data_IF_651998313868
#
_entry.id   IF_651998313868
#
_cell.length_a   1.000
_cell.length_b   1.000
_cell.length_c   1.000
_cell.angle_alpha   90.00
_cell.angle_beta   90.00
_cell.angle_gamma   90.00
#
_symmetry.space_group_name_H-M   'P 1'
#
loop_
_entity.id
_entity.type
_entity.pdbx_description
1 polymer ?
#
# COMPACT_ATOMS: atom_id res chain seq x y z
N UNK A 1 21.99 13.20 -19.78
CA UNK A 1 20.94 13.93 -20.45
C UNK A 1 19.76 13.48 -20.22
N UNK A 2 18.95 13.99 -19.72
CA UNK A 2 17.47 13.53 -19.33
C UNK A 2 16.44 13.37 -20.29
N UNK A 3 16.70 14.17 -21.32
CA UNK A 3 15.64 14.81 -22.76
C UNK A 3 15.96 13.93 -24.06
N UNK A 4 17.68 13.29 -23.94
CA UNK A 4 17.95 11.96 -24.74
C UNK A 4 17.73 11.04 -24.60
N UNK A 5 17.77 10.36 -23.09
CA UNK A 5 17.25 9.42 -22.86
C UNK A 5 15.84 9.42 -23.04
N UNK A 6 14.66 10.27 -22.49
CA UNK A 6 13.39 10.70 -22.84
C UNK A 6 12.91 10.01 -24.45
N UNK A 7 13.36 10.59 -24.92
CA UNK A 7 13.08 10.74 -26.42
C UNK A 7 13.36 9.32 -27.37
N UNK A 8 14.54 8.95 -26.72
CA UNK A 8 15.03 7.36 -27.03
C UNK A 8 13.79 6.42 -26.58
N UNK A 9 13.16 6.15 -25.15
CA UNK A 9 12.07 6.00 -24.84
C UNK A 9 11.35 5.65 -25.47
N UNK A 10 11.03 7.05 -26.22
CA UNK A 10 9.88 7.31 -26.66
C UNK A 10 9.03 6.68 -28.14
N UNK A 11 10.81 6.65 -28.67
CA UNK A 11 10.98 5.93 -30.23
C UNK A 11 11.20 4.04 -29.88
N UNK A 12 11.28 3.73 -28.60
CA UNK A 12 10.88 2.19 -27.92
C UNK A 12 9.25 2.00 -28.10
N UNK A 13 8.33 2.92 -28.01
CA UNK A 13 7.15 2.55 -27.90
C UNK A 13 6.65 1.63 -28.55
N UNK A 14 5.44 0.65 -27.69
CA UNK A 14 4.14 -0.37 -28.34
C UNK A 14 3.34 0.54 -28.79
N UNK A 15 2.64 -0.42 -30.00
CA UNK A 15 1.25 0.35 -30.27
C UNK A 15 0.59 0.26 -29.44
N UNK A 16 -0.08 1.46 -29.24
CA UNK A 16 -1.21 2.19 -28.53
C UNK A 16 -1.01 2.79 -27.30
N UNK A 17 0.52 3.16 -27.16
CA UNK A 17 1.24 3.43 -26.17
C UNK A 17 1.30 5.24 -26.56
N UNK A 18 1.01 6.08 -25.47
CA UNK A 18 0.94 7.62 -25.45
C UNK A 18 2.35 8.00 -24.79
N UNK A 19 3.81 7.55 -25.44
CA UNK A 19 4.85 8.25 -24.87
C UNK A 19 4.91 9.47 -25.19
N UNK A 20 4.33 9.85 -26.13
CA UNK A 20 4.63 10.99 -26.81
C UNK A 20 3.99 12.20 -25.90
N UNK A 21 2.73 11.55 -25.09
CA UNK A 21 2.21 12.59 -23.99
C UNK A 21 3.51 12.75 -22.98
N UNK A 22 4.04 11.14 -22.10
CA UNK A 22 4.74 11.59 -21.34
C UNK A 22 5.66 12.17 -21.30
N UNK A 23 6.21 11.71 -22.40
CA UNK A 23 7.65 12.67 -22.73
C UNK A 23 7.13 14.37 -22.77
N UNK A 24 6.29 15.21 -23.01
CA UNK A 24 5.97 16.02 -23.22
C UNK A 24 5.79 16.38 -21.57
N UNK A 25 5.12 15.32 -20.63
CA UNK A 25 4.80 16.19 -18.93
C UNK A 25 6.03 15.65 -18.38
N UNK A 26 7.28 14.65 -18.78
CA UNK A 26 8.45 14.91 -18.21
C UNK A 26 9.55 15.60 -18.60
N UNK A 27 9.10 16.33 -19.32
CA UNK A 27 10.21 18.00 -19.89
C UNK A 27 9.92 19.25 -19.61
N UNK A 28 8.50 19.36 -19.55
CA UNK A 28 7.90 20.78 -18.76
C UNK A 28 7.72 20.32 -17.07
N UNK A 29 7.93 18.75 -16.52
CA UNK A 29 8.09 19.29 -14.97
C UNK A 29 9.36 19.18 -14.49
N UNK A 30 10.44 18.75 -15.26
CA UNK A 30 11.61 19.20 -15.30
C UNK A 30 11.77 20.70 -15.66
N UNK A 31 11.67 21.32 -17.07
CA UNK A 31 11.81 22.40 -17.09
C UNK A 31 11.46 23.39 -15.37
N UNK A 32 10.34 22.83 -15.64
CA UNK A 32 9.45 23.99 -14.45
C UNK A 32 9.78 23.48 -12.97
N UNK A 33 10.51 22.52 -12.63
CA UNK A 33 10.80 22.23 -11.49
C UNK A 33 9.62 21.88 -10.79
N UNK A 34 8.36 21.10 -11.49
CA UNK A 34 7.41 20.76 -10.71
C UNK A 34 8.25 19.69 -9.72
N UNK A 35 6.96 19.70 -8.50
CA UNK A 35 7.30 18.70 -7.53
C UNK A 35 6.16 17.49 -7.61
N UNK A 36 5.03 17.31 -8.66
CA UNK A 36 4.02 16.14 -8.48
C UNK A 36 4.19 16.08 -10.30
N UNK A 37 4.39 14.89 -10.76
CA UNK A 37 4.09 14.14 -11.60
C UNK A 37 2.88 13.32 -11.97
N UNK A 38 2.52 13.67 -12.80
CA UNK A 38 1.00 12.49 -13.60
C UNK A 38 1.45 12.32 -14.54
N UNK A 39 1.28 10.45 -14.99
CA UNK A 39 1.53 9.94 -15.46
C UNK A 39 0.23 9.09 -16.15
N UNK A 40 -0.80 9.67 -15.46
CA UNK A 40 -2.14 8.27 -15.75
C UNK A 40 -2.74 8.22 -16.84
N UNK A 41 -3.16 7.02 -17.21
CA UNK A 41 -3.41 6.66 -18.43
C UNK A 41 -3.06 6.56 -19.79
N UNK A 42 -2.30 6.36 -19.66
CA UNK A 42 -1.19 6.54 -21.26
C UNK A 42 -0.93 5.32 -21.85
N UNK A 43 -1.05 4.51 -21.27
CA UNK A 43 -1.31 2.80 -22.09
C UNK A 43 0.18 2.79 -22.05
N UNK A 44 1.08 3.12 -20.76
CA UNK A 44 2.63 2.98 -20.64
C UNK A 44 2.87 1.32 -20.36
N UNK A 45 3.35 0.67 -20.77
CA UNK A 45 4.08 -0.85 -20.85
C UNK A 45 5.20 -0.31 -19.68
N UNK A 46 6.17 0.79 -19.51
CA UNK A 46 7.14 0.90 -18.79
C UNK A 46 7.61 2.27 -18.44
N UNK A 47 8.05 2.78 -17.96
CA UNK A 47 8.71 3.92 -17.64
C UNK A 47 10.16 4.16 -18.13
N UNK A 48 10.40 5.32 -18.41
CA UNK A 48 11.76 5.29 -18.58
C UNK A 48 12.79 5.60 -17.40
N UNK A 49 13.90 5.21 -17.09
CA UNK A 49 14.78 5.12 -16.17
C UNK A 49 14.90 5.91 -15.44
N UNK A 50 15.36 7.27 -16.16
CA UNK A 50 15.33 8.58 -15.30
C UNK A 50 13.85 9.61 -14.95
N UNK A 51 13.38 9.12 -13.97
CA UNK A 51 12.12 10.30 -13.63
C UNK A 51 13.19 11.39 -13.42
N UNK A 52 12.40 12.94 -13.16
CA UNK A 52 12.90 13.81 -12.81
C UNK A 52 13.47 13.81 -11.11
N UNK A 53 14.12 14.40 -11.01
CA UNK A 53 15.27 14.21 -9.80
C UNK A 53 13.86 14.55 -8.57
N UNK A 54 13.58 15.77 -8.63
CA UNK A 54 13.19 16.63 -7.73
C UNK A 54 11.53 16.30 -7.28
N UNK A 55 11.06 15.34 -7.98
CA UNK A 55 9.69 14.94 -7.92
C UNK A 55 9.56 14.24 -6.24
N UNK A 56 8.19 15.06 -5.67
CA UNK A 56 7.72 14.52 -4.50
C UNK A 56 6.43 13.84 -4.19
N UNK A 57 5.87 14.13 -5.21
CA UNK A 57 4.72 13.05 -5.73
C UNK A 57 4.73 12.35 -7.43
N UNK A 58 4.03 11.24 -7.41
CA UNK A 58 4.46 10.25 -8.36
C UNK A 58 2.82 9.73 -8.80
N UNK A 59 2.26 9.72 -9.81
CA UNK A 59 1.28 9.45 -10.31
C UNK A 59 1.22 8.65 -11.29
N UNK A 60 0.99 7.12 -11.86
CA UNK A 60 1.00 6.34 -12.83
C UNK A 60 0.15 5.46 -13.10
N UNK A 61 -1.20 6.12 -11.92
CA UNK A 61 -2.41 5.02 -12.25
C UNK A 61 -2.84 4.41 -13.29
N UNK A 62 -3.26 3.24 -13.92
CA UNK A 62 -4.26 2.77 -14.79
C UNK A 62 -3.27 2.73 -16.39
N UNK A 63 -2.18 2.23 -15.81
CA UNK A 63 -0.84 1.94 -17.27
C UNK A 63 -1.07 0.20 -17.13
N UNK A 64 -0.08 0.21 -18.29
CA UNK A 64 0.48 -1.32 -17.95
C UNK A 64 1.59 -1.70 -17.59
N UNK A 65 2.19 -1.12 -16.40
CA UNK A 65 3.39 -1.56 -15.52
C UNK A 65 3.62 -2.58 -15.50
N UNK A 66 4.46 -3.43 -15.97
CA UNK A 66 5.31 -4.75 -15.38
C UNK A 66 6.02 -4.63 -14.07
N UNK A 67 6.77 -3.46 -13.88
CA UNK A 67 8.05 -2.84 -13.06
C UNK A 67 8.11 -1.58 -13.13
N UNK A 68 8.75 -0.98 -12.26
CA UNK A 68 8.98 0.65 -12.18
C UNK A 68 10.39 0.60 -12.17
N UNK A 69 11.13 1.56 -12.82
CA UNK A 69 12.61 2.18 -12.59
C UNK A 69 12.49 2.22 -11.30
N UNK A 70 14.40 3.02 -10.48
CA UNK A 70 14.18 3.05 -9.87
C UNK A 70 13.94 4.85 -9.81
N UNK A 71 13.25 4.86 -8.14
CA UNK A 71 12.29 5.87 -7.87
C UNK A 71 12.96 6.86 -7.61
N UNK A 72 12.71 8.23 -7.75
CA UNK A 72 13.76 9.40 -6.94
C UNK A 72 13.57 9.52 -5.28
N UNK A 73 14.77 9.86 -5.22
CA UNK A 73 15.21 9.42 -3.57
C UNK A 73 14.31 11.03 -2.48
N UNK A 74 13.34 11.81 -3.67
CA UNK A 74 12.66 12.86 -2.82
C UNK A 74 11.30 12.28 -2.78
N UNK A 75 11.34 11.56 -3.10
CA UNK A 75 9.60 10.92 -3.57
C UNK A 75 8.96 10.83 -2.01
N UNK A 76 7.89 11.47 -1.80
CA UNK A 76 7.52 11.37 -0.66
C UNK A 76 5.60 10.78 -0.91
N UNK A 77 5.27 10.43 -2.09
CA UNK A 77 3.94 9.58 -2.82
C UNK A 77 3.89 9.36 -4.06
N UNK A 78 3.80 8.00 -4.14
CA UNK A 78 3.30 7.24 -4.96
C UNK A 78 1.85 6.28 -5.05
N UNK A 79 1.24 6.78 -6.23
CA UNK A 79 -0.03 5.67 -7.03
C UNK A 79 0.51 5.54 -7.45
N UNK A 80 0.83 4.27 -7.86
CA UNK A 80 0.44 2.81 -9.33
C UNK A 80 -0.48 1.93 -8.98
N UNK A 81 -1.62 2.54 -8.63
CA UNK A 81 -3.09 1.56 -8.64
C UNK A 81 -3.26 1.32 -10.63
N UNK A 82 -3.59 0.20 -10.16
CA UNK A 82 -3.93 -0.44 -11.70
C UNK A 82 -3.13 -0.47 -12.51
N UNK A 83 -2.32 -1.18 -12.60
CA UNK A 83 -1.06 -1.63 -13.45
C UNK A 83 -1.07 -3.44 -13.64
N UNK A 84 0.09 -3.64 -13.51
CA UNK A 84 0.63 -5.28 -13.98
C UNK A 84 1.35 -5.26 -12.99
N UNK A 85 1.98 -4.23 -12.21
CA UNK A 85 3.20 -4.90 -11.26
C UNK A 85 3.38 -5.93 -10.42
N UNK A 86 4.71 -6.80 -11.04
CA UNK A 86 4.53 -7.80 -9.98
C UNK A 86 5.70 -7.88 -9.35
N UNK A 87 6.43 -6.82 -9.01
CA UNK A 87 7.42 -6.09 -7.82
C UNK A 87 7.14 -4.79 -7.86
N UNK A 88 8.13 -4.64 -7.13
CA UNK A 88 8.08 -2.88 -6.48
C UNK A 88 9.82 -2.78 -6.73
N UNK A 89 10.58 -2.15 -6.95
CA UNK A 89 11.57 -1.29 -6.68
C UNK A 89 12.15 -1.14 -4.86
N UNK A 90 13.12 -0.58 -4.73
CA UNK A 90 13.94 -0.15 -3.25
C UNK A 90 12.57 1.11 -3.71
N UNK A 91 12.34 1.00 -1.81
CA UNK A 91 11.22 2.24 -1.69
C UNK A 91 12.03 3.24 -1.24
N UNK A 92 11.73 4.63 -1.34
CA UNK A 92 13.07 5.86 -1.16
C UNK A 92 13.03 6.05 0.38
N UNK A 93 13.77 6.40 1.22
CA UNK A 93 13.26 6.46 2.85
C UNK A 93 12.60 7.70 2.91
N UNK A 94 12.40 8.45 1.91
CA UNK A 94 11.26 10.12 2.08
C UNK A 94 9.60 9.46 1.85
N UNK A 95 9.52 8.34 1.37
CA UNK A 95 7.96 7.90 1.17
C UNK A 95 7.39 7.64 2.15
N UNK A 96 5.99 8.22 2.55
CA UNK A 96 5.40 8.45 3.28
C UNK A 96 4.02 7.62 2.91
N UNK A 97 3.78 8.00 2.06
CA UNK A 97 2.03 7.45 0.92
C UNK A 97 2.72 6.24 -0.06
N UNK A 98 2.21 4.59 -0.28
CA UNK A 98 2.07 3.78 -1.02
C UNK A 98 0.71 3.36 -1.52
N UNK A 99 0.23 3.62 -2.76
CA UNK A 99 -0.87 3.52 -3.24
C UNK A 99 -0.33 2.69 -4.51
N UNK A 100 -0.53 0.91 -4.05
CA UNK A 100 -0.54 -0.08 -5.49
C UNK A 100 -1.62 -0.91 -5.57
N UNK A 101 -2.73 -0.31 -5.09
CA UNK A 101 -3.84 -1.38 -5.69
C UNK A 101 -3.93 -1.66 -6.87
N UNK A 102 -4.71 -3.14 -6.66
CA UNK A 102 -5.10 -3.58 -8.26
C UNK A 102 -3.81 -3.54 -8.89
N UNK A 103 -2.95 -4.70 -8.58
CA UNK A 103 -1.67 -4.90 -9.09
C UNK A 103 -1.25 -6.59 -9.24
N UNK A 104 -0.49 -6.95 -9.24
CA UNK A 104 -0.10 -9.14 -9.47
C UNK A 104 1.40 -8.82 -8.04
N UNK A 105 1.61 -7.69 -7.25
CA UNK A 105 2.72 -8.08 -6.36
C UNK A 105 1.95 -9.55 -5.38
N UNK A 106 3.21 -10.20 -5.50
CA UNK A 106 3.58 -11.34 -4.37
C UNK A 106 4.59 -10.90 -2.96
N UNK A 107 4.70 -9.71 -3.31
CA UNK A 107 5.55 -9.44 -1.96
C UNK A 107 6.03 -7.55 -1.90
N UNK A 108 6.11 -7.14 -0.86
CA UNK A 108 6.34 -5.60 -0.55
C UNK A 108 7.89 -5.96 -0.90
N UNK A 109 8.80 -4.55 -0.98
CA UNK A 109 9.86 -4.31 -0.28
C UNK A 109 9.87 -4.20 1.10
N UNK A 110 11.21 -4.06 1.51
CA UNK A 110 11.16 -3.42 3.31
C UNK A 110 10.73 -2.13 3.00
N UNK A 111 9.80 -2.17 4.16
CA UNK A 111 9.32 -0.76 4.16
C UNK A 111 9.81 0.65 5.08
N UNK A 112 10.33 1.56 4.25
CA UNK A 112 11.15 3.23 5.03
C UNK A 112 10.46 3.40 6.36
N UNK A 113 11.13 4.48 6.91
CA UNK A 113 10.59 4.09 8.62
C UNK A 113 9.85 5.56 8.29
N UNK A 114 9.16 6.30 7.51
CA UNK A 114 8.39 7.49 7.72
C UNK A 114 7.15 6.87 7.14
N UNK A 115 7.21 5.92 6.40
CA UNK A 115 5.48 5.09 5.56
C UNK A 115 4.66 5.52 6.78
N UNK A 116 3.31 6.25 6.20
CA UNK A 116 2.81 6.11 7.19
C UNK A 116 1.36 5.78 6.50
N UNK A 117 1.02 5.33 5.52
CA UNK A 117 -0.13 4.66 4.34
C UNK A 117 0.14 3.67 3.17
N UNK A 118 -0.65 2.67 3.44
CA UNK A 118 -0.12 1.37 2.40
C UNK A 118 -1.34 1.16 1.81
N UNK A 119 -1.64 1.07 0.81
CA UNK A 119 -2.57 0.12 0.12
C UNK A 119 -2.47 -0.16 -0.77
N UNK A 120 -2.23 -1.74 -0.42
CA UNK A 120 -1.72 -2.80 -1.53
C UNK A 120 -3.19 -3.69 -1.59
N UNK A 121 -4.12 -3.33 -1.68
CA UNK A 121 -5.45 -4.53 -2.22
C UNK A 121 -5.67 -4.85 -3.02
N UNK A 122 -5.79 -6.19 -3.63
CA UNK A 122 -6.15 -6.60 -4.31
C UNK A 122 -5.24 -6.88 -5.62
N UNK A 123 -4.06 -7.85 -5.09
CA UNK A 123 -3.10 -8.50 -5.26
C UNK A 123 -2.58 -9.77 -4.78
N UNK A 124 -1.85 -10.18 -4.73
CA UNK A 124 -1.16 -11.73 -4.58
C UNK A 124 -0.22 -12.13 -3.53
N UNK A 125 -0.46 -10.81 -2.54
CA UNK A 125 0.56 -11.14 -1.32
C UNK A 125 0.62 -12.51 -0.52
N UNK A 126 1.68 -12.72 -0.12
CA UNK A 126 1.15 -14.06 0.96
C UNK A 126 2.05 -14.02 2.10
N UNK A 127 2.87 -12.89 2.27
CA UNK A 127 3.75 -12.10 3.72
C UNK A 127 3.87 -10.73 3.48
N UNK A 128 3.88 -10.10 4.70
CA UNK A 128 4.13 -8.78 4.55
C UNK A 128 5.56 -8.41 5.36
N UNK A 129 6.24 -7.76 4.60
CA UNK A 129 7.54 -7.61 5.77
C UNK A 129 7.15 -7.44 6.88
N UNK A 130 8.41 -6.07 7.77
CA UNK A 130 8.13 -5.36 8.96
C UNK A 130 7.11 -4.20 8.92
N UNK A 131 6.54 -3.88 9.74
CA UNK A 131 5.27 -2.64 9.54
C UNK A 131 6.45 -1.78 10.06
N UNK A 132 6.71 -0.45 9.55
CA UNK A 132 7.36 0.50 10.28
C UNK A 132 6.44 1.11 11.49
N UNK A 133 7.11 1.96 12.51
CA UNK A 133 6.46 2.25 13.65
C UNK A 133 5.81 3.69 13.52
N UNK A 134 6.01 3.90 11.92
CA UNK A 134 4.96 5.43 11.76
C UNK A 134 3.76 5.00 10.72
N UNK A 135 3.46 3.64 10.58
CA UNK A 135 2.36 3.37 10.00
C UNK A 135 1.55 3.65 10.33
N UNK A 136 -0.09 4.59 10.05
CA UNK A 136 -1.15 4.82 10.76
C UNK A 136 -2.32 3.93 9.73
N UNK A 137 -2.15 3.98 8.82
CA UNK A 137 -3.36 3.02 7.51
C UNK A 137 -2.38 1.71 6.52
N UNK A 138 -3.13 0.51 6.83
CA UNK A 138 -2.59 0.13 6.31
C UNK A 138 -3.75 -0.87 5.47
N UNK A 139 -3.94 -1.04 4.48
CA UNK A 139 -5.12 -1.81 3.61
C UNK A 139 -4.31 -3.14 3.07
N UNK A 140 -4.58 -4.43 2.43
CA UNK A 140 -4.47 -5.53 2.22
C UNK A 140 -5.51 -6.19 2.15
N UNK A 141 -6.95 -5.50 2.02
CA UNK A 141 -7.46 -6.81 1.26
C UNK A 141 -7.10 -7.62 0.05
N UNK A 142 -8.12 -8.80 -0.20
CA UNK A 142 -8.02 -9.61 -1.22
C UNK A 142 -6.87 -9.73 -1.60
N UNK A 143 -5.71 -10.74 -0.56
CA UNK A 143 -4.53 -10.86 -0.77
C UNK A 143 -4.50 -12.59 -0.51
N UNK A 144 -3.65 -13.23 -0.02
CA UNK A 144 -3.47 -14.29 0.30
C UNK A 144 -2.45 -14.43 1.47
N UNK A 145 -2.65 -13.63 2.17
CA UNK A 145 -1.98 -13.79 3.75
C UNK A 145 -2.54 -14.59 4.30
N UNK A 146 -1.59 -15.30 4.98
CA UNK A 146 -1.76 -16.52 6.03
C UNK A 146 -1.43 -16.24 7.71
N UNK A 147 -0.40 -15.07 7.64
CA UNK A 147 -0.27 -14.41 9.10
C UNK A 147 -0.23 -13.00 8.77
N UNK A 148 -0.07 -12.21 9.62
CA UNK A 148 0.40 -11.10 10.02
C UNK A 148 1.46 -10.61 10.73
N UNK A 149 2.68 -9.58 10.50
CA UNK A 149 3.95 -9.39 11.29
C UNK A 149 2.95 -8.70 12.32
N UNK A 150 4.15 -8.14 13.36
CA UNK A 150 3.47 -7.49 14.32
C UNK A 150 2.89 -6.04 14.32
N UNK A 151 1.74 -5.76 14.55
CA UNK A 151 1.13 -4.47 14.27
C UNK A 151 2.07 -3.58 15.71
N UNK A 152 2.19 -2.19 14.58
CA UNK A 152 2.85 -0.63 15.20
C UNK A 152 2.07 -0.28 15.95
N UNK A 153 2.26 0.65 17.25
CA UNK A 153 1.43 0.85 18.35
C UNK A 153 0.49 1.93 18.06
N UNK A 154 1.28 2.91 16.35
CA UNK A 154 0.38 4.36 15.58
C UNK A 154 -0.73 4.04 14.63
N UNK A 155 -0.81 2.11 14.50
CA UNK A 155 -1.54 2.23 13.40
C UNK A 155 -3.06 2.33 14.29
N UNK A 156 -3.93 3.08 12.83
CA UNK A 156 -5.41 3.36 13.24
C UNK A 156 -6.50 3.16 12.28
N UNK A 157 -5.92 2.30 11.74
CA UNK A 157 -6.89 1.69 10.50
C UNK A 157 -6.20 0.38 9.89
N UNK A 158 -6.64 -0.91 10.11
CA UNK A 158 -6.34 -2.05 9.14
C UNK A 158 -7.50 -2.66 8.47
N UNK A 159 -7.30 -2.99 6.82
CA UNK A 159 -8.09 -3.99 6.22
C UNK A 159 -7.32 -4.98 5.93
N UNK A 160 -7.38 -6.32 6.41
CA UNK A 160 -7.30 -6.99 6.12
C UNK A 160 -7.95 -8.03 6.01
N UNK A 161 -9.27 -7.70 5.12
CA UNK A 161 -10.50 -8.69 4.87
C UNK A 161 -10.21 -9.58 3.43
N UNK A 162 -10.71 -10.68 3.50
CA UNK A 162 -10.82 -11.47 2.23
C UNK A 162 -8.77 -11.84 1.68
N UNK A 163 -8.17 -12.46 3.40
CA UNK A 163 -6.89 -13.12 2.87
C UNK A 163 -7.52 -14.46 3.74
N UNK A 164 -6.10 -15.34 4.15
CA UNK A 164 -6.27 -16.26 4.58
C UNK A 164 -5.64 -17.05 5.98
N UNK A 165 -5.81 -15.59 6.65
CA UNK A 165 -5.30 -15.66 8.03
C UNK A 165 -5.73 -16.48 9.09
N UNK A 166 -5.36 -16.97 9.92
CA UNK A 166 -5.75 -18.45 10.78
C UNK A 166 -5.97 -18.14 12.40
N UNK A 167 -5.24 -16.62 12.52
CA UNK A 167 -4.87 -15.58 13.71
C UNK A 167 -4.69 -14.54 13.45
N UNK A 168 -5.32 -13.58 14.40
CA UNK A 168 -4.35 -12.33 14.97
C UNK A 168 -3.60 -11.99 15.44
N UNK A 169 -2.62 -11.07 14.97
CA UNK A 169 -1.36 -10.60 16.01
C UNK A 169 -2.11 -9.94 17.24
N UNK A 170 -1.43 -9.57 18.85
CA UNK A 170 -1.56 -8.72 19.35
C UNK A 170 -2.42 -7.36 18.93
N UNK A 171 -2.90 -7.04 19.12
CA UNK A 171 -3.87 -5.28 18.97
C UNK A 171 -2.82 -4.64 19.89
N UNK A 172 -2.12 -3.40 19.39
CA UNK A 172 -1.75 -2.84 19.86
C UNK A 172 -2.62 -1.93 20.88
N UNK A 173 -2.04 -1.89 22.19
CA UNK A 173 -2.87 -0.88 23.43
C UNK A 173 -2.12 0.47 23.49
N UNK A 174 -2.61 1.20 23.16
CA UNK A 174 -2.94 2.87 23.23
C UNK A 174 -3.03 2.95 24.62
N UNK A 175 -1.63 3.62 24.87
CA UNK A 175 -1.31 3.93 26.44
C UNK A 175 -2.10 5.72 26.69
N UNK A 176 -2.00 6.52 25.31
CA UNK A 176 -2.64 7.88 25.15
C UNK A 176 -4.02 8.09 24.92
N UNK A 177 -4.76 8.24 25.73
CA UNK A 177 -6.20 8.74 25.30
C UNK A 177 -6.33 9.86 24.47
N UNK A 178 -6.25 10.19 23.29
CA UNK A 178 -6.54 11.09 22.02
C UNK A 178 -8.41 10.19 22.26
N UNK A 179 -9.21 11.07 23.08
CA UNK A 179 -10.48 11.01 23.18
C UNK A 179 -11.07 11.29 21.09
N UNK A 180 -10.33 11.36 20.40
CA UNK A 180 -11.16 11.88 19.21
C UNK A 180 -10.54 11.03 18.18
N UNK A 181 -10.22 9.69 17.91
CA UNK A 181 -9.20 8.77 17.44
C UNK A 181 -9.96 7.34 17.47
N UNK A 182 -10.74 6.86 16.67
CA UNK A 182 -11.88 5.69 16.35
C UNK A 182 -10.63 5.01 15.48
N UNK A 183 -10.33 3.35 16.49
CA UNK A 183 -9.90 2.64 15.25
C UNK A 183 -10.20 1.42 14.90
N UNK A 184 -10.25 1.36 14.00
CA UNK A 184 -11.04 0.39 12.77
C UNK A 184 -9.81 -0.50 12.08
N UNK A 185 -10.31 -1.44 12.68
CA UNK A 185 -9.72 -3.16 12.28
C UNK A 185 -10.78 -3.98 11.48
N UNK A 186 -10.75 -3.90 10.19
CA UNK A 186 -11.81 -5.05 9.15
C UNK A 186 -10.41 -6.28 9.00
N UNK A 187 -11.32 -7.24 9.41
CA UNK A 187 -10.65 -9.18 9.50
C UNK A 187 -11.62 -9.43 8.75
N UNK A 188 -12.73 -9.45 8.42
CA UNK A 188 -13.81 -9.95 7.49
C UNK A 188 -13.21 -11.14 6.34
N UNK A 189 -13.29 -12.18 6.31
CA UNK A 189 -13.89 -13.30 5.31
C UNK A 189 -12.38 -13.50 5.51
N UNK A 190 -11.90 -14.64 6.57
CA UNK A 190 -10.44 -14.85 6.26
C UNK A 190 -10.69 -16.28 7.46
N UNK A 191 -9.81 -16.57 7.68
CA UNK A 191 -10.10 -18.33 8.41
C UNK A 191 -9.61 -18.15 10.15
N UNK A 192 -9.90 -17.09 10.42
CA UNK A 192 -9.52 -17.32 11.95
C UNK A 192 -10.25 -17.98 12.75
N UNK A 193 -9.87 -18.71 13.41
CA UNK A 193 -10.31 -19.65 14.92
C UNK A 193 -9.66 -19.14 15.82
N UNK A 194 -8.95 -18.55 16.30
CA UNK A 194 -8.50 -17.50 17.55
C UNK A 194 -7.97 -16.57 17.60
N UNK A 195 -8.49 -15.85 18.21
CA UNK A 195 -8.21 -14.19 18.77
C UNK A 195 -7.56 -13.86 20.26
N UNK A 196 -6.32 -13.37 20.36
CA UNK A 196 -5.63 -13.00 21.21
C UNK A 196 -6.28 -12.15 22.55
N UNK A 197 -6.39 -12.56 23.61
CA UNK A 197 -6.97 -11.94 25.06
C UNK A 197 -7.45 -10.51 24.69
N UNK A 198 -6.55 -9.43 24.56
CA UNK A 198 -6.46 -8.59 24.59
C UNK A 198 -8.04 -7.99 23.56
N UNK A 199 -7.74 -8.74 22.56
CA UNK A 199 -8.99 -7.85 22.01
C UNK A 199 -10.29 -8.15 22.39
N UNK A 200 -10.35 -8.88 23.25
CA UNK A 200 -11.62 -9.04 24.18
C UNK A 200 -11.71 -7.43 25.46
N UNK A 201 -10.84 -7.26 25.49
CA UNK A 201 -10.19 -6.12 26.41
C UNK A 201 -10.12 -4.79 25.98
N UNK A 202 -10.27 -4.53 24.46
CA UNK A 202 -9.98 -3.18 23.80
C UNK A 202 -10.87 -1.89 24.30
N UNK A 203 -10.16 -1.20 24.40
CA UNK A 203 -10.60 0.47 24.70
C UNK A 203 -12.64 0.49 23.62
N UNK A 204 -13.08 1.12 24.30
CA UNK A 204 -14.25 0.96 23.52
C UNK A 204 -14.30 2.35 22.19
N UNK A 205 -13.35 2.84 21.87
CA UNK A 205 -12.80 3.81 20.55
C UNK A 205 -12.22 2.34 19.21
N UNK A 206 -11.88 1.34 19.95
CA UNK A 206 -11.30 0.40 18.89
C UNK A 206 -12.64 -0.47 18.65
N UNK A 207 -12.36 -0.66 17.09
CA UNK A 207 -14.14 -1.20 16.46
C UNK A 207 -13.08 -2.38 15.59
N UNK A 208 -13.47 -3.85 16.07
CA UNK A 208 -12.84 -5.07 15.25
C UNK A 208 -13.84 -5.44 14.46
N UNK A 209 -13.60 -5.83 13.13
CA UNK A 209 -14.71 -6.45 12.52
C UNK A 209 -14.71 -8.06 12.13
N UNK A 210 -14.54 -9.23 12.44
CA UNK A 210 -14.99 -10.56 12.00
C UNK A 210 -15.94 -11.35 11.50
N UNK A 211 -16.45 -10.57 10.64
CA UNK A 211 -18.08 -11.69 9.95
C UNK A 211 -17.08 -12.26 9.72
N UNK A 212 -17.70 -13.32 9.02
CA UNK A 212 -17.07 -14.41 8.08
C UNK A 212 -15.83 -15.10 8.55
N UNK A 213 -15.63 -15.12 9.62
CA UNK A 213 -14.97 -16.26 9.99
C UNK A 213 -14.87 -17.54 11.13
N UNK A 214 -14.59 -18.49 10.86
CA UNK A 214 -14.96 -19.65 11.56
C UNK A 214 -14.56 -19.78 13.15
N UNK A 215 -15.31 -18.64 13.82
CA UNK A 215 -14.99 -18.32 15.27
C UNK A 215 -15.58 -19.71 15.71
N UNK A 216 -15.15 -19.85 16.85
CA UNK A 216 -15.92 -20.59 17.49
C UNK A 216 -17.46 -20.23 18.40
N UNK A 217 -18.06 -21.07 19.00
CA UNK A 217 -19.37 -20.11 19.54
C UNK A 217 -19.02 -19.33 20.84
N UNK A 218 -18.41 -19.74 21.54
CA UNK A 218 -17.85 -19.37 22.86
C UNK A 218 -16.98 -18.31 22.80
N UNK A 219 -16.03 -17.59 21.63
CA UNK A 219 -15.98 -16.62 20.90
C UNK A 219 -16.36 -15.63 20.38
N UNK A 220 -17.39 -15.70 20.18
CA UNK A 220 -18.91 -15.37 19.39
C UNK A 220 -19.80 -15.20 20.58
N UNK A 221 -19.74 -15.72 21.28
CA UNK A 221 -20.27 -15.30 22.72
C UNK A 221 -19.56 -14.08 23.26
N UNK A 222 -18.50 -13.99 23.53
CA UNK A 222 -17.10 -13.45 24.48
C UNK A 222 -17.49 -12.26 23.87
N UNK A 223 -17.89 -11.77 22.74
CA UNK A 223 -17.46 -10.40 21.37
C UNK A 223 -19.22 -10.17 21.41
N UNK A 224 -20.52 -10.61 21.50
CA UNK A 224 -21.42 -10.02 21.88
C UNK A 224 -22.08 -9.59 23.19
N UNK A 225 -21.15 -9.76 24.23
CA UNK A 225 -21.80 -9.07 25.40
C UNK A 225 -20.77 -8.29 25.56
N UNK A 226 -20.12 -7.10 25.11
CA UNK A 226 -19.13 -6.33 24.98
C UNK A 226 -19.83 -5.26 23.96
N UNK A 227 -21.05 -5.65 23.34
CA UNK A 227 -21.14 -4.21 22.86
C UNK A 227 -23.16 -4.01 24.17
#
# INVERSE_FOLDING_TARGET
DYFSAWDKWEKQALPGENRNEAVSLLKECLINQFSELQLNRLNLSSLPDNLPPQITVLEITQNALISLPELPASLEYLDACDNHLSTLPELPASLKHLDVDNNQLTMLPELPALLEYINADNNQLTMLPELPTSLEVLSVRNNQLTFLPELPESLEALDVSTNLLESLPAVPVRNHHSEETEIFFRCRENRITYIPENILSLDPTCTIILEDNPLSSRIRESLSQQT
#
